data_IF_046596442655
#
_entry.id   IF_046596442655
#
_cell.length_a   1.000
_cell.length_b   1.000
_cell.length_c   1.000
_cell.angle_alpha   90.00
_cell.angle_beta   90.00
_cell.angle_gamma   90.00
#
_symmetry.space_group_name_H-M   'P 1'
#
loop_
_entity.id
_entity.type
_entity.pdbx_description
1 polymer ?
#
# COMPACT_ATOMS: atom_id res chain seq x y z
N UNK A 1 -41.46 0.20 32.51
CA UNK A 1 -42.17 1.08 31.95
C UNK A 1 -41.24 1.86 31.27
N UNK A 2 -41.42 1.66 29.78
CA UNK A 2 -40.74 3.02 28.71
C UNK A 2 -39.53 3.20 29.42
N UNK A 3 -38.48 3.54 28.39
CA UNK A 3 -38.11 4.08 27.05
C UNK A 3 -37.61 5.39 27.69
N UNK A 4 -36.26 5.80 26.67
CA UNK A 4 -35.27 5.64 25.90
C UNK A 4 -34.39 6.51 25.53
N UNK A 5 -33.27 5.87 24.84
CA UNK A 5 -32.00 5.97 24.02
C UNK A 5 -31.62 7.45 24.28
N UNK A 6 -29.97 7.72 24.37
CA UNK A 6 -29.51 8.44 23.12
C UNK A 6 -27.85 7.08 23.12
N UNK A 7 -27.85 6.49 21.62
CA UNK A 7 -26.59 6.07 21.91
C UNK A 7 -26.24 7.07 20.56
N UNK A 8 -24.93 7.00 20.51
CA UNK A 8 -23.49 7.53 20.01
C UNK A 8 -23.22 6.39 18.59
N UNK A 9 -23.18 6.98 17.64
CA UNK A 9 -22.60 5.69 16.39
C UNK A 9 -21.21 5.67 16.61
N UNK A 10 -20.23 5.19 16.80
CA UNK A 10 -18.69 4.60 16.44
C UNK A 10 -18.70 4.77 15.20
N UNK A 11 -17.89 5.73 13.86
CA UNK A 11 -17.61 5.74 12.94
C UNK A 11 -16.80 4.88 12.57
N UNK A 12 -17.01 3.48 11.90
CA UNK A 12 -16.59 2.92 10.78
C UNK A 12 -15.80 3.18 9.93
N UNK A 13 -14.83 3.43 9.35
CA UNK A 13 -14.30 3.79 8.12
C UNK A 13 -13.71 2.38 7.60
N UNK A 14 -14.13 1.62 6.53
CA UNK A 14 -13.50 0.14 6.18
C UNK A 14 -13.42 0.89 4.77
N UNK A 15 -12.34 1.00 4.20
CA UNK A 15 -12.40 0.86 2.79
C UNK A 15 -11.92 -0.70 2.24
N UNK A 16 -12.45 -1.40 0.82
CA UNK A 16 -12.62 -2.32 0.32
C UNK A 16 -12.23 -1.86 -1.08
N UNK A 17 -10.97 -1.95 -1.51
CA UNK A 17 -10.53 -2.29 -3.10
C UNK A 17 -11.19 -3.38 -3.58
N UNK A 18 -12.01 -3.50 -5.00
CA UNK A 18 -11.99 -4.68 -5.71
C UNK A 18 -11.27 -4.82 -6.65
N UNK A 19 -10.28 -5.50 -7.30
CA UNK A 19 -9.32 -5.33 -8.12
C UNK A 19 -9.71 -6.30 -9.94
N UNK A 20 -10.24 -5.89 -10.49
CA UNK A 20 -10.44 -6.69 -12.03
C UNK A 20 -8.69 -6.79 -12.96
N UNK A 21 -8.41 -7.57 -12.80
CA UNK A 21 -6.81 -7.67 -13.22
C UNK A 21 -6.36 -7.19 -14.53
N UNK A 22 -5.16 -6.64 -15.02
CA UNK A 22 -4.23 -7.15 -15.83
C UNK A 22 -2.73 -6.10 -15.37
N UNK A 23 -2.01 -6.82 -14.82
CA UNK A 23 -0.13 -6.99 -14.94
C UNK A 23 -0.18 -5.64 -14.01
N UNK A 24 -0.54 -4.72 -12.85
CA UNK A 24 -0.10 -3.93 -11.76
C UNK A 24 0.45 -4.63 -10.55
N UNK A 25 1.34 -3.62 -10.22
CA UNK A 25 1.40 -4.25 -8.29
C UNK A 25 0.68 -4.05 -7.26
N UNK A 26 -0.32 -5.02 -6.61
CA UNK A 26 -1.81 -4.11 -5.46
C UNK A 26 -1.21 -3.57 -4.17
N UNK A 27 -1.91 -3.19 -3.69
CA UNK A 27 -1.37 -1.62 -2.85
C UNK A 27 -0.57 -2.10 -1.34
N UNK A 28 0.14 -0.91 -0.73
CA UNK A 28 0.69 -0.51 0.53
C UNK A 28 -0.44 -0.45 1.11
N UNK A 29 -0.71 -0.83 2.19
CA UNK A 29 -1.42 -0.71 3.47
C UNK A 29 -0.91 0.00 4.53
N UNK A 30 -0.60 0.82 5.05
CA UNK A 30 0.11 1.27 6.51
C UNK A 30 -1.31 2.04 7.36
N UNK A 31 -1.49 1.44 8.78
CA UNK A 31 -1.98 1.46 9.83
C UNK A 31 -0.97 2.81 10.84
N UNK A 32 -2.00 3.76 10.75
CA UNK A 32 -1.24 4.74 11.84
C UNK A 32 -1.78 4.35 13.37
N UNK A 33 -0.61 4.16 14.23
CA UNK A 33 -0.64 4.62 15.46
C UNK A 33 -1.52 5.69 15.82
N UNK A 34 -2.43 5.06 16.83
CA UNK A 34 -3.48 6.59 17.63
C UNK A 34 -2.31 6.66 18.57
N UNK A 35 -1.70 7.81 18.89
CA UNK A 35 -1.30 8.13 19.96
C UNK A 35 -1.80 8.60 21.50
N UNK A 36 -2.85 8.09 22.24
CA UNK A 36 -3.61 8.40 22.93
C UNK A 36 -3.41 7.47 24.34
N UNK A 37 -1.93 8.63 25.34
CA UNK A 37 -1.41 8.35 26.57
C UNK A 37 -2.60 8.51 27.53
N UNK A 38 -3.15 7.41 27.67
CA UNK A 38 -3.91 7.12 28.96
C UNK A 38 -2.97 6.28 29.84
N UNK A 39 -2.26 6.55 31.13
CA UNK A 39 -1.70 6.29 31.75
C UNK A 39 -2.51 5.71 32.70
N UNK A 40 -2.63 4.60 32.61
CA UNK A 40 -3.06 3.12 33.53
C UNK A 40 -2.39 2.19 33.50
N UNK A 41 -1.34 1.83 34.88
CA UNK A 41 -0.82 0.26 35.26
C UNK A 41 -1.40 -0.79 35.15
N UNK A 42 -0.73 -1.74 34.15
CA UNK A 42 -1.56 -3.02 34.57
C UNK A 42 -2.29 -3.54 33.73
N UNK A 43 -1.96 -4.15 33.08
CA UNK A 43 -2.88 -5.42 31.95
C UNK A 43 -2.30 -5.36 30.43
N UNK A 44 -1.45 -6.26 30.22
CA UNK A 44 -1.08 -6.79 28.87
C UNK A 44 -1.86 -6.42 27.51
N UNK A 45 -1.68 -5.83 26.82
CA UNK A 45 -2.40 -5.76 25.42
C UNK A 45 -1.34 -6.10 24.33
N UNK A 46 -1.85 -7.89 23.97
CA UNK A 46 -1.31 -8.08 22.72
C UNK A 46 -1.68 -7.54 21.80
N UNK A 47 -1.27 -6.73 20.38
CA UNK A 47 -1.55 -6.17 19.33
C UNK A 47 -1.97 -7.16 18.38
N UNK A 48 -3.36 -7.08 18.08
CA UNK A 48 -4.00 -7.66 17.18
C UNK A 48 -4.28 -7.15 15.75
N UNK A 49 -3.60 -7.33 14.57
CA UNK A 49 -4.05 -7.09 12.78
C UNK A 49 -5.11 -7.86 12.51
N UNK A 50 -6.30 -7.71 12.14
CA UNK A 50 -7.52 -7.94 11.57
C UNK A 50 -7.47 -7.63 10.38
N UNK A 51 -7.15 -8.94 8.94
CA UNK A 51 -7.10 -8.71 7.94
C UNK A 51 -8.82 -9.23 7.50
N UNK A 52 -10.00 -8.54 6.78
CA UNK A 52 -10.76 -9.11 6.35
C UNK A 52 -10.68 -8.50 4.84
N UNK A 53 -10.43 -10.21 3.94
CA UNK A 53 -10.41 -10.13 3.03
C UNK A 53 -11.43 -10.84 1.92
N UNK A 54 -12.08 -10.04 1.24
CA UNK A 54 -13.02 -10.41 0.22
C UNK A 54 -12.61 -11.29 -0.53
N UNK A 55 -13.16 -12.39 -0.80
CA UNK A 55 -12.76 -13.71 -2.05
C UNK A 55 -13.35 -13.23 -2.94
N UNK A 56 -12.71 -13.18 -4.48
CA UNK A 56 -13.41 -13.09 -6.12
C UNK A 56 -12.64 -14.18 -6.36
N UNK A 57 -13.74 -15.20 -7.03
CA UNK A 57 -13.19 -16.21 -7.91
C UNK A 57 -12.00 -15.62 -8.68
N UNK A 58 -11.48 -16.68 -8.99
CA UNK A 58 -10.46 -16.66 -10.23
C UNK A 58 -10.88 -17.58 -11.34
N UNK A 59 -11.09 -17.32 -12.79
CA UNK A 59 -11.40 -18.26 -13.82
C UNK A 59 -10.25 -18.20 -14.33
N UNK A 60 -9.19 -19.50 -14.36
CA UNK A 60 -8.23 -19.49 -14.88
C UNK A 60 -8.30 -19.75 -16.50
N UNK A 61 -7.93 -19.14 -17.02
CA UNK A 61 -8.06 -19.11 -18.81
C UNK A 61 -7.41 -20.44 -19.50
N UNK A 62 -7.83 -21.93 -19.20
CA UNK A 62 -7.26 -22.76 -20.06
C UNK A 62 -8.88 -24.38 -20.24
N UNK A 63 -9.65 -24.16 -19.17
CA UNK A 63 -10.50 -25.23 -20.00
C UNK A 63 -12.03 -24.41 -19.81
N UNK A 64 -12.79 -25.10 -20.87
CA UNK A 64 -13.99 -24.42 -21.08
C UNK A 64 -14.69 -25.64 -19.77
N UNK A 65 -14.99 -25.88 -18.54
CA UNK A 65 -16.14 -27.12 -18.00
C UNK A 65 -17.49 -25.89 -17.43
N UNK A 66 -18.35 -25.76 -18.26
CA UNK A 66 -20.03 -25.42 -17.99
C UNK A 66 -20.27 -25.44 -16.31
N UNK A 67 -20.34 -24.38 -15.56
CA UNK A 67 -20.48 -24.37 -14.60
C UNK A 67 -22.14 -24.19 -14.68
N UNK A 68 -22.84 -25.13 -14.44
CA UNK A 68 -24.12 -25.51 -13.95
C UNK A 68 -24.58 -24.85 -12.45
N UNK A 69 -25.15 -23.41 -12.79
CA UNK A 69 -25.96 -23.16 -11.84
C UNK A 69 -26.88 -23.10 -11.42
N UNK A 70 -26.80 -24.06 -10.38
CA UNK A 70 -28.47 -24.26 -10.01
C UNK A 70 -29.23 -23.20 -9.14
N UNK A 71 -30.00 -22.49 -9.39
CA UNK A 71 -30.75 -21.54 -8.87
C UNK A 71 -31.55 -21.88 -7.32
N UNK A 72 -31.85 -21.54 -6.42
CA UNK A 72 -32.86 -21.35 -5.54
C UNK A 72 -34.47 -21.34 -5.91
N UNK A 73 -35.50 -22.10 -6.01
CA UNK A 73 -36.73 -21.67 -6.45
C UNK A 73 -37.41 -20.65 -5.73
N UNK A 74 -37.43 -19.65 -6.70
CA UNK A 74 -38.34 -18.27 -5.68
C UNK A 74 -39.83 -18.96 -5.87
N UNK A 75 -40.59 -18.32 -4.66
CA UNK A 75 -41.72 -18.45 -5.38
C UNK A 75 -42.27 -17.72 -6.33
N UNK A 76 -43.39 -18.23 -7.30
CA UNK A 76 -43.53 -17.64 -8.02
C UNK A 76 -45.15 -16.38 -7.40
N UNK A 77 -44.95 -16.07 -7.77
CA UNK A 77 -46.45 -14.74 -8.20
C UNK A 77 -46.24 -13.97 -9.25
N UNK A 78 -46.83 -14.13 -10.41
CA UNK A 78 -47.22 -12.86 -11.27
C UNK A 78 -46.24 -12.35 -12.40
N UNK A 79 -45.94 -12.71 -13.54
CA UNK A 79 -46.70 -12.38 -14.95
C UNK A 79 -45.27 -12.55 -15.77
N UNK A 80 -46.35 -12.96 -16.96
CA UNK A 80 -45.77 -13.35 -18.28
C UNK A 80 -44.44 -13.03 -19.54
N UNK A 81 -43.86 -13.47 -19.74
CA UNK A 81 -42.90 -12.99 -20.77
C UNK A 81 -41.14 -13.43 -20.92
N UNK A 82 -41.20 -14.48 -21.85
CA UNK A 82 -41.12 -14.74 -23.01
C UNK A 82 -40.23 -15.87 -23.62
N UNK A 83 -40.67 -16.95 -24.52
CA UNK A 83 -40.40 -17.79 -24.52
C UNK A 83 -38.67 -17.88 -25.18
N UNK A 84 -38.52 -19.20 -25.56
CA UNK A 84 -37.44 -19.89 -26.47
C UNK A 84 -36.65 -18.95 -27.02
N UNK A 85 -35.47 -18.87 -27.16
CA UNK A 85 -34.10 -18.67 -28.62
C UNK A 85 -33.39 -20.17 -28.50
N UNK A 86 -33.55 -20.91 -29.42
CA UNK A 86 -32.59 -22.21 -29.89
C UNK A 86 -32.12 -21.33 -31.43
N UNK A 87 -31.05 -21.46 -30.75
CA UNK A 87 -29.96 -21.18 -32.43
C UNK A 87 -28.19 -20.33 -31.81
N UNK A 88 -27.62 -20.50 -32.98
CA UNK A 88 -26.07 -20.62 -32.35
C UNK A 88 -25.77 -19.38 -31.90
N UNK A 89 -24.55 -19.32 -30.75
CA UNK A 89 -23.59 -18.42 -30.13
C UNK A 89 -23.77 -16.77 -30.50
N UNK A 90 -24.41 -15.76 -29.99
CA UNK A 90 -24.42 -14.52 -29.92
C UNK A 90 -23.37 -14.18 -29.08
N UNK A 91 -22.15 -13.37 -28.78
CA UNK A 91 -21.56 -12.85 -28.00
C UNK A 91 -22.25 -11.55 -27.32
N UNK A 92 -23.32 -12.02 -26.63
CA UNK A 92 -23.26 -10.43 -26.12
C UNK A 92 -22.51 -9.90 -24.56
N UNK A 93 -21.58 -8.88 -25.43
CA UNK A 93 -21.03 -7.87 -24.35
C UNK A 93 -22.08 -7.79 -23.42
N UNK A 94 -21.84 -7.65 -22.12
CA UNK A 94 -22.66 -7.17 -21.11
C UNK A 94 -21.96 -5.49 -21.00
N UNK A 95 -22.89 -4.73 -21.04
CA UNK A 95 -22.81 -3.61 -20.25
C UNK A 95 -22.20 -3.49 -19.32
N UNK A 96 -21.23 -2.38 -18.86
CA UNK A 96 -20.93 -2.40 -17.42
C UNK A 96 -21.94 -2.38 -16.18
N UNK A 97 -22.81 -1.80 -16.71
CA UNK A 97 -24.24 -1.61 -16.09
C UNK A 97 -25.00 -2.91 -15.58
N UNK A 98 -24.64 -4.19 -15.73
CA UNK A 98 -25.32 -5.29 -14.92
C UNK A 98 -23.78 -5.79 -13.78
N UNK A 99 -22.29 -5.40 -13.65
CA UNK A 99 -22.15 -6.26 -12.56
C UNK A 99 -22.53 -5.32 -11.24
N UNK A 100 -22.65 -4.10 -11.83
CA UNK A 100 -23.46 -2.78 -10.41
C UNK A 100 -24.27 -3.16 -9.98
N UNK A 101 -25.01 -4.61 -10.15
CA UNK A 101 -26.40 -5.09 -9.60
C UNK A 101 -26.02 -6.31 -8.49
N UNK A 102 -24.87 -6.40 -8.48
CA UNK A 102 -24.19 -7.72 -7.82
C UNK A 102 -23.33 -7.24 -5.96
N UNK A 103 -23.08 -5.89 -6.09
CA UNK A 103 -22.76 -5.58 -5.02
C UNK A 103 -23.79 -4.05 -4.61
N UNK A 104 -24.65 -4.99 -3.99
CA UNK A 104 -25.96 -4.09 -3.27
C UNK A 104 -25.49 -3.90 -1.89
N UNK A 105 -25.30 -2.93 -1.52
CA UNK A 105 -24.52 -2.39 0.06
C UNK A 105 -24.69 -2.40 0.87
N UNK A 106 -25.72 -3.34 0.89
CA UNK A 106 -26.41 -3.87 2.11
C UNK A 106 -26.11 -5.63 2.45
N UNK A 107 -25.53 -6.14 1.68
CA UNK A 107 -24.71 -7.94 2.42
C UNK A 107 -23.53 -8.13 1.86
N UNK A 108 -22.48 -7.19 2.18
CA UNK A 108 -21.11 -7.37 2.08
C UNK A 108 -20.59 -8.17 3.95
N UNK A 109 -20.52 -9.26 3.91
CA UNK A 109 -20.12 -10.14 5.06
C UNK A 109 -18.49 -10.40 5.01
N UNK A 110 -17.68 -9.39 6.42
CA UNK A 110 -16.39 -10.13 6.22
C UNK A 110 -16.46 -11.17 7.44
N UNK A 111 -15.49 -12.10 6.53
CA UNK A 111 -15.35 -13.39 7.84
C UNK A 111 -13.86 -12.92 7.93
N UNK A 112 -13.07 -13.14 9.54
CA UNK A 112 -12.31 -13.40 9.35
C UNK A 112 -11.87 -14.44 9.65
N UNK A 113 -11.03 -15.16 8.46
CA UNK A 113 -10.23 -16.53 8.33
C UNK A 113 -9.10 -16.49 8.78
N UNK A 114 -8.33 -15.51 9.14
CA UNK A 114 -7.06 -15.65 10.01
C UNK A 114 -6.53 -14.72 10.63
N UNK A 115 -5.66 -15.43 11.82
CA UNK A 115 -4.95 -14.16 12.49
C UNK A 115 -3.81 -14.22 12.64
N UNK A 116 -2.76 -13.17 11.99
CA UNK A 116 -1.65 -13.50 11.35
C UNK A 116 -0.78 -12.93 12.91
N UNK A 117 0.42 -13.75 13.25
CA UNK A 117 1.55 -13.57 13.91
C UNK A 117 2.97 -13.80 13.90
N UNK A 118 3.86 -12.94 13.58
CA UNK A 118 5.67 -13.55 13.73
C UNK A 118 5.65 -14.63 14.50
N UNK A 119 6.38 -15.60 13.74
CA UNK A 119 6.55 -16.60 14.60
C UNK A 119 7.34 -16.42 16.29
N UNK A 120 8.17 -15.24 15.86
CA UNK A 120 9.06 -15.19 17.03
C UNK A 120 8.49 -13.40 17.43
N UNK A 121 7.27 -13.65 17.43
CA UNK A 121 6.72 -11.65 18.11
C UNK A 121 6.76 -11.90 19.60
N UNK A 122 7.38 -10.79 19.35
CA UNK A 122 7.52 -9.51 21.11
C UNK A 122 6.74 -9.06 21.12
N UNK A 123 5.98 -8.87 22.56
CA UNK A 123 6.12 -7.63 22.71
C UNK A 123 6.39 -6.33 22.40
N UNK A 124 5.89 -5.80 21.87
CA UNK A 124 6.23 -4.54 21.38
C UNK A 124 7.08 -4.72 20.44
N UNK A 125 6.97 -4.94 19.04
CA UNK A 125 7.78 -5.61 18.16
C UNK A 125 6.85 -4.50 16.66
N UNK A 126 5.79 -3.82 17.04
CA UNK A 126 5.21 -2.61 15.98
C UNK A 126 4.65 -4.12 14.62
N UNK A 127 4.61 -4.95 14.85
CA UNK A 127 4.23 -6.09 14.02
C UNK A 127 2.63 -5.60 13.37
N UNK A 128 2.47 -5.23 11.94
CA UNK A 128 1.56 -4.99 11.12
C UNK A 128 1.75 -3.14 11.08
N UNK A 129 2.87 -2.56 11.73
CA UNK A 129 2.60 -0.98 11.13
C UNK A 129 2.66 -0.56 9.90
N UNK A 130 3.30 -1.86 9.06
CA UNK A 130 3.36 -1.56 7.40
C UNK A 130 3.03 -3.21 7.01
N UNK A 131 2.29 -2.86 5.91
CA UNK A 131 1.72 -4.29 4.97
C UNK A 131 1.65 -4.36 3.50
N UNK A 132 2.23 -4.55 2.98
CA UNK A 132 1.91 -4.69 1.20
C UNK A 132 1.21 -6.46 0.87
N UNK A 133 0.42 -6.51 -0.27
CA UNK A 133 0.17 -7.58 -0.35
C UNK A 133 -0.37 -7.87 -2.29
N UNK A 134 0.39 -9.10 -2.62
CA UNK A 134 0.64 -9.05 -4.08
C UNK A 134 -0.21 -10.38 -4.41
N UNK A 135 -1.12 -10.78 -5.51
CA UNK A 135 -1.51 -12.27 -5.45
C UNK A 135 -1.61 -12.97 -3.87
N UNK A 136 -0.51 -14.14 -3.85
CA UNK A 136 -0.59 -15.19 -2.34
C UNK A 136 0.83 -14.64 -1.69
N UNK A 137 1.22 -13.61 -1.55
CA UNK A 137 2.25 -13.50 -0.96
C UNK A 137 2.03 -12.06 -0.48
N UNK A 138 2.59 -11.83 1.50
CA UNK A 138 2.46 -10.45 1.74
C UNK A 138 3.32 -10.53 2.61
N UNK A 139 3.97 -9.02 3.08
CA UNK A 139 4.91 -8.55 3.41
C UNK A 139 4.53 -7.65 4.92
N UNK A 140 4.53 -8.26 6.06
CA UNK A 140 3.91 -7.18 7.16
C UNK A 140 5.93 -6.70 7.70
N UNK A 141 5.49 -5.48 8.01
CA UNK A 141 7.22 -4.64 8.66
C UNK A 141 6.73 -4.80 10.57
N UNK A 142 7.43 -4.69 10.74
CA UNK A 142 7.73 -4.72 12.42
C UNK A 142 9.54 -3.76 13.08
N UNK A 143 9.22 -2.83 13.10
CA UNK A 143 10.14 -1.45 13.11
C UNK A 143 11.01 -1.59 14.71
N UNK A 144 9.98 -1.77 15.47
CA UNK A 144 10.55 -1.25 16.96
C UNK A 144 11.73 -2.06 18.07
N UNK A 145 12.26 -2.75 17.43
CA UNK A 145 12.68 -4.17 18.34
C UNK A 145 14.44 -4.15 17.30
N UNK A 146 15.46 -3.80 18.03
CA UNK A 146 17.04 -3.69 17.31
C UNK A 146 16.80 -3.05 16.23
N UNK A 147 17.32 -3.67 15.15
CA UNK A 147 17.45 -3.32 13.84
C UNK A 147 16.20 -2.93 13.31
N UNK A 148 14.65 -3.60 13.46
CA UNK A 148 13.26 -4.02 12.94
C UNK A 148 13.76 -5.11 11.73
N UNK A 149 12.27 -5.68 11.36
CA UNK A 149 12.44 -6.76 10.88
C UNK A 149 10.87 -6.72 9.79
N UNK A 150 11.32 -7.59 8.70
CA UNK A 150 9.87 -7.83 7.75
C UNK A 150 9.60 -8.87 7.69
N UNK A 151 8.29 -9.36 7.62
CA UNK A 151 7.98 -10.86 7.71
C UNK A 151 7.26 -10.95 6.29
N UNK A 152 7.32 -11.86 5.48
CA UNK A 152 6.77 -12.46 4.57
C UNK A 152 5.84 -13.81 4.52
N UNK A 153 4.61 -13.75 4.32
CA UNK A 153 3.49 -14.93 4.76
C UNK A 153 3.34 -15.13 2.97
N UNK A 154 2.96 -16.48 2.71
CA UNK A 154 2.27 -16.57 1.53
C UNK A 154 1.15 -17.55 1.88
N UNK A 155 0.44 -17.68 1.01
CA UNK A 155 -0.90 -18.52 1.23
C UNK A 155 -1.05 -19.91 0.90
N UNK A 156 -1.81 -20.49 1.78
CA UNK A 156 -1.59 -22.02 2.01
C UNK A 156 -2.08 -22.19 0.30
N UNK A 157 -1.88 -23.01 -0.56
CA UNK A 157 -2.61 -23.76 -1.31
C UNK A 157 -3.93 -24.29 -1.19
N UNK A 158 -5.00 -24.48 -2.50
CA UNK A 158 -6.71 -24.88 -1.63
C UNK A 158 -7.30 -24.05 -1.70
N UNK A 159 -7.32 -23.18 -1.09
CA UNK A 159 -8.60 -22.36 -0.90
C UNK A 159 -7.79 -20.70 -0.32
N UNK A 160 -9.13 -20.06 -0.83
CA UNK A 160 -8.99 -18.73 -0.02
C UNK A 160 -9.03 -18.84 1.92
N UNK A 161 -9.69 -19.50 2.26
CA UNK A 161 -10.03 -19.95 3.49
C UNK A 161 -8.23 -20.71 4.11
N UNK A 162 -7.65 -21.12 3.48
CA UNK A 162 -6.56 -22.35 3.98
C UNK A 162 -5.33 -21.83 4.84
N UNK A 163 -5.64 -20.23 4.77
CA UNK A 163 -4.80 -19.68 6.05
C UNK A 163 -3.44 -19.31 4.69
N UNK A 164 -2.06 -18.51 6.10
CA UNK A 164 -1.55 -17.94 5.87
C UNK A 164 -0.24 -18.72 6.35
N UNK A 165 1.36 -19.01 5.57
CA UNK A 165 2.16 -19.67 6.28
C UNK A 165 3.43 -18.50 6.32
N UNK A 166 3.84 -18.32 7.59
CA UNK A 166 5.54 -17.50 7.47
C UNK A 166 6.21 -18.00 6.50
N UNK A 167 7.07 -17.65 5.54
CA UNK A 167 8.24 -17.72 5.12
C UNK A 167 9.55 -17.62 5.28
N UNK A 168 9.27 -16.21 5.65
CA UNK A 168 10.69 -15.46 5.65
C UNK A 168 10.28 -14.23 7.08
N UNK A 169 11.74 -14.20 7.42
CA UNK A 169 11.98 -13.09 8.38
C UNK A 169 13.08 -12.37 7.38
N UNK A 170 12.98 -10.42 6.77
CA UNK A 170 13.84 -10.34 6.14
C UNK A 170 14.51 -9.30 7.41
N UNK A 171 15.70 -9.38 6.90
CA UNK A 171 16.69 -8.28 8.20
C UNK A 171 17.67 -7.31 7.07
N UNK A 172 17.59 -6.37 7.27
CA UNK A 172 18.96 -6.03 6.93
C UNK A 172 20.39 -6.48 7.33
N UNK A 173 21.05 -6.80 6.25
CA UNK A 173 22.28 -7.26 6.54
C UNK A 173 23.53 -6.42 7.27
N UNK A 174 23.16 -5.19 7.36
CA UNK A 174 24.04 -3.97 8.22
C UNK A 174 22.98 -3.51 9.38
N UNK A 175 21.56 -4.06 9.65
CA UNK A 175 20.92 -3.57 10.65
C UNK A 175 21.31 -3.87 12.02
N UNK A 176 21.65 -1.68 12.59
CA UNK A 176 21.91 -1.34 13.66
C UNK A 176 20.35 -1.19 14.36
N UNK A 177 20.78 -0.60 15.84
CA UNK A 177 19.63 -0.38 16.65
C UNK A 177 18.93 0.90 16.48
N UNK A 178 18.08 0.94 16.16
CA UNK A 178 17.54 2.56 15.62
C UNK A 178 17.09 2.80 14.08
N UNK A 179 17.46 2.10 13.39
CA UNK A 179 17.52 1.58 12.12
C UNK A 179 16.05 1.53 11.30
N UNK A 180 15.17 1.49 12.28
CA UNK A 180 13.58 0.69 12.24
C UNK A 180 13.17 1.03 10.80
N UNK A 181 13.71 -0.69 10.36
CA UNK A 181 13.76 -1.62 9.40
C UNK A 181 12.32 -2.17 9.40
N UNK A 182 11.50 -2.16 8.40
CA UNK A 182 10.28 -2.51 8.24
C UNK A 182 9.04 -1.22 8.68
N UNK A 183 10.05 -0.20 9.01
CA UNK A 183 8.88 0.89 8.50
C UNK A 183 7.78 0.93 7.69
N UNK A 184 8.05 0.94 6.61
CA UNK A 184 7.50 0.92 4.76
C UNK A 184 7.82 -0.55 4.41
N UNK A 185 7.29 -1.50 3.80
CA UNK A 185 7.14 -2.12 3.34
C UNK A 185 6.69 -2.30 1.58
N UNK A 186 7.30 -2.24 0.56
CA UNK A 186 6.03 -2.48 -1.20
C UNK A 186 6.77 -3.50 -1.74
N UNK A 187 5.55 -4.65 -2.36
CA UNK A 187 5.96 -6.29 -3.02
C UNK A 187 5.06 -5.62 -4.45
N UNK A 188 5.96 -6.46 -5.31
CA UNK A 188 5.72 -6.55 -6.43
C UNK A 188 5.72 -7.76 -7.25
N UNK A 189 4.93 -8.65 -7.31
CA UNK A 189 5.83 -9.71 -7.50
C UNK A 189 6.66 -10.60 -7.01
N UNK A 190 8.25 -10.56 -7.25
CA UNK A 190 9.09 -11.17 -6.76
C UNK A 190 10.02 -9.93 -6.36
N UNK A 191 9.64 -9.21 -5.64
CA UNK A 191 10.79 -7.89 -5.36
C UNK A 191 9.57 -7.11 -3.93
N UNK A 192 10.96 -7.42 -2.90
CA UNK A 192 10.22 -6.41 -1.38
C UNK A 192 11.27 -5.06 -1.84
N UNK A 193 10.26 -4.39 -1.20
CA UNK A 193 11.23 -3.16 -0.22
C UNK A 193 10.83 -2.79 0.92
N UNK A 194 12.04 -2.46 1.38
CA UNK A 194 11.93 -2.12 2.96
C UNK A 194 12.49 -1.09 3.30
N UNK A 195 11.78 -0.11 3.69
CA UNK A 195 12.61 1.51 4.54
C UNK A 195 13.22 0.68 5.99
N UNK A 196 14.42 1.60 5.80
CA UNK A 196 15.01 1.49 7.18
C UNK A 196 15.31 4.04 7.56
N UNK A 197 14.13 4.60 7.69
CA UNK A 197 14.38 5.67 7.63
C UNK A 197 15.31 5.96 9.00
N UNK A 198 15.49 5.43 10.16
CA UNK A 198 16.55 5.41 10.96
C UNK A 198 18.01 5.64 10.87
N UNK A 199 18.20 4.73 9.66
CA UNK A 199 19.77 4.40 9.12
C UNK A 199 20.55 5.20 9.32
N UNK A 200 21.59 4.99 9.79
CA UNK A 200 22.84 6.59 9.89
C UNK A 200 24.03 6.71 8.56
N UNK A 201 23.94 5.81 7.77
CA UNK A 201 25.25 5.54 6.82
C UNK A 201 25.71 6.72 6.31
N UNK A 202 24.49 7.41 6.01
CA UNK A 202 24.83 9.25 5.52
C UNK A 202 24.89 10.07 6.62
N UNK A 203 24.89 9.46 7.73
CA UNK A 203 24.74 10.70 8.61
C UNK A 203 23.51 10.32 9.38
N UNK A 204 23.27 11.05 10.77
CA UNK A 204 22.42 10.61 11.86
C UNK A 204 21.35 10.28 11.02
N UNK A 205 19.81 9.83 11.33
CA UNK A 205 18.33 9.21 10.34
C UNK A 205 18.80 9.82 8.82
N UNK A 206 19.85 9.68 8.16
CA UNK A 206 19.62 9.65 7.03
C UNK A 206 19.25 8.91 6.40
N UNK A 207 18.66 7.76 6.77
CA UNK A 207 18.09 6.56 5.89
C UNK A 207 18.18 6.25 5.02
N UNK A 208 17.59 4.61 5.03
CA UNK A 208 17.97 3.93 3.70
C UNK A 208 16.47 3.18 3.50
N UNK A 209 16.71 2.45 2.38
CA UNK A 209 15.98 1.31 1.70
C UNK A 209 16.34 -0.06 1.17
N UNK A 210 15.86 -0.86 1.44
CA UNK A 210 16.78 -2.73 0.90
C UNK A 210 15.55 -2.90 -0.14
N UNK A 211 16.20 -3.87 -0.88
CA UNK A 211 15.48 -4.44 -2.10
C UNK A 211 15.93 -6.24 -1.81
N UNK A 212 14.90 -6.86 -1.44
CA UNK A 212 14.94 -8.44 -1.35
C UNK A 212 13.78 -9.11 -2.65
N UNK A 213 14.55 -9.66 -3.02
CA UNK A 213 13.99 -10.91 -4.49
C UNK A 213 13.99 -11.94 -3.65
N UNK A 214 12.67 -12.65 -4.95
CA UNK A 214 12.74 -14.35 -4.49
C UNK A 214 14.01 -14.88 -4.94
N UNK A 215 13.84 -16.03 -4.51
CA UNK A 215 15.39 -16.83 -4.83
C UNK A 215 15.13 -17.92 -6.15
N UNK A 216 13.62 -18.21 -6.57
CA UNK A 216 12.82 -18.41 -7.10
C UNK A 216 11.76 -17.84 -8.06
N UNK A 217 11.93 -17.18 -9.30
CA UNK A 217 10.91 -16.91 -9.18
C UNK A 217 9.47 -17.42 -9.41
N UNK A 218 8.32 -16.54 -8.51
CA UNK A 218 7.00 -17.28 -8.21
C UNK A 218 6.78 -18.21 -7.43
N UNK A 219 7.44 -18.93 -7.53
CA UNK A 219 7.75 -19.85 -5.91
C UNK A 219 7.39 -19.46 -4.85
N UNK A 220 6.25 -20.04 -4.40
CA UNK A 220 5.43 -19.43 -3.16
C UNK A 220 6.41 -20.07 -2.00
N UNK A 221 7.17 -20.88 -2.02
CA UNK A 221 7.91 -22.19 -1.10
C UNK A 221 9.76 -21.22 -0.62
N UNK A 222 10.04 -20.85 -2.36
CA UNK A 222 11.19 -20.14 -2.20
C UNK A 222 11.74 -19.20 -1.18
N UNK A 223 12.93 -19.11 -1.06
CA UNK A 223 13.55 -18.17 -0.18
C UNK A 223 13.44 -16.30 -0.30
N UNK A 224 14.37 -15.74 0.39
CA UNK A 224 14.40 -14.38 0.04
C UNK A 224 15.97 -14.02 0.15
N UNK A 225 16.29 -13.19 -0.68
CA UNK A 225 17.74 -12.59 -0.27
C UNK A 225 17.75 -11.28 -1.07
N UNK A 226 18.28 -10.62 0.26
CA UNK A 226 18.58 -9.29 0.04
C UNK A 226 19.56 -8.69 -0.81
N UNK A 227 19.19 -8.19 -2.19
CA UNK A 227 19.65 -7.92 -3.30
C UNK A 227 20.83 -6.16 -3.37
N UNK A 228 20.08 -5.62 -2.70
CA UNK A 228 20.75 -4.17 -3.05
C UNK A 228 20.45 -3.07 -1.77
N UNK A 229 21.12 -2.75 -1.47
CA UNK A 229 20.57 -1.24 0.10
C UNK A 229 20.67 -0.13 -1.25
N UNK A 230 20.01 0.61 -0.96
CA UNK A 230 19.52 1.86 -2.10
C UNK A 230 19.93 3.42 -0.51
N UNK A 231 20.42 4.17 -1.16
CA UNK A 231 20.49 5.46 -0.22
C UNK A 231 20.48 6.68 -1.69
N UNK A 232 20.33 7.40 -0.73
CA UNK A 232 19.54 8.92 -1.65
C UNK A 232 21.15 8.92 -2.00
N UNK A 233 21.42 9.77 -3.08
CA UNK A 233 22.70 9.94 -3.75
C UNK A 233 23.29 11.43 -3.13
N UNK A 234 22.04 11.69 -2.59
CA UNK A 234 22.74 13.69 -2.05
C UNK A 234 21.87 12.99 0.00
N UNK A 235 21.92 12.07 0.20
CA UNK A 235 21.77 11.93 1.50
C UNK A 235 22.44 12.29 2.46
N UNK A 236 21.39 12.96 3.46
CA UNK A 236 22.19 13.98 4.37
C UNK A 236 21.60 13.90 5.87
N UNK A 237 22.26 13.91 6.88
CA UNK A 237 21.14 14.15 8.17
C UNK A 237 20.14 14.21 8.55
N UNK A 238 18.98 13.50 8.60
CA UNK A 238 17.88 14.11 9.29
C UNK A 238 16.92 14.07 8.26
N UNK A 239 17.27 13.02 6.91
CA UNK A 239 16.63 13.68 5.61
C UNK A 239 15.46 12.51 5.99
N UNK A 240 15.74 11.37 6.74
CA UNK A 240 14.58 9.97 7.01
C UNK A 240 14.28 9.40 5.50
N UNK A 241 15.55 9.03 4.43
CA UNK A 241 15.19 8.51 3.04
C UNK A 241 14.66 6.75 3.57
N UNK A 242 13.46 5.93 3.01
CA UNK A 242 12.69 5.02 3.79
C UNK A 242 11.88 5.05 4.69
N UNK A 243 11.23 6.61 4.55
CA UNK A 243 10.34 6.79 5.54
C UNK A 243 8.88 6.15 4.64
N UNK A 244 8.64 6.25 3.21
CA UNK A 244 8.04 5.74 2.43
C UNK A 244 8.31 5.08 1.55
N UNK A 245 7.92 4.00 1.08
CA UNK A 245 8.19 3.17 -0.19
C UNK A 245 7.12 2.60 -1.09
N UNK A 246 6.91 2.66 -2.83
CA UNK A 246 5.82 1.90 -3.43
C UNK A 246 7.20 1.63 -4.54
N UNK A 247 6.55 0.28 -4.79
CA UNK A 247 6.96 -0.35 -6.50
C UNK A 247 6.34 -1.10 -7.25
N UNK A 248 6.25 -0.64 -8.52
CA UNK A 248 5.98 -1.07 -9.80
C UNK A 248 6.72 -1.45 -10.42
N UNK A 249 6.50 -2.85 -10.76
CA UNK A 249 7.33 -3.69 -12.10
C UNK A 249 8.58 -3.39 -11.50
N UNK A 250 10.16 -2.40 -12.20
CA UNK A 250 10.95 -2.76 -12.08
C UNK A 250 11.79 -1.00 -11.27
N UNK A 251 10.64 -0.24 -11.32
CA UNK A 251 10.22 0.95 -10.85
C UNK A 251 10.45 0.83 -9.15
N UNK A 252 11.02 1.72 -8.00
CA UNK A 252 10.44 2.27 -6.78
C UNK A 252 10.63 3.35 -6.85
N UNK A 253 9.98 3.61 -5.53
CA UNK A 253 9.64 5.08 -5.07
C UNK A 253 9.88 5.39 -3.82
N UNK A 254 10.79 6.05 -3.39
CA UNK A 254 11.67 6.00 -2.22
C UNK A 254 11.01 7.34 -1.47
N UNK A 255 10.46 7.81 -0.19
CA UNK A 255 10.19 8.91 0.19
C UNK A 255 11.46 9.25 0.95
N UNK A 256 11.72 10.79 1.56
CA UNK A 256 12.31 10.86 2.61
C UNK A 256 11.87 12.74 2.82
N UNK A 257 10.90 12.43 3.98
CA UNK A 257 10.11 13.97 4.12
C UNK A 257 10.72 14.91 4.97
N UNK A 258 12.03 14.33 5.63
CA UNK A 258 12.63 15.82 6.19
C UNK A 258 13.69 15.75 5.15
N UNK A 259 13.83 15.53 3.92
CA UNK A 259 15.17 15.88 3.33
C UNK A 259 15.37 17.18 2.59
N UNK A 260 16.32 17.64 2.87
CA UNK A 260 16.64 19.12 2.24
C UNK A 260 16.17 19.33 0.94
N UNK A 261 15.40 19.84 0.53
CA UNK A 261 15.25 20.32 -0.87
C UNK A 261 15.79 21.60 -0.96
N UNK A 262 15.83 21.93 -2.12
CA UNK A 262 16.63 23.62 -2.08
C UNK A 262 16.17 24.37 -1.90
N UNK A 263 14.78 24.08 -0.79
CA UNK A 263 14.36 25.46 0.26
C UNK A 263 14.33 24.95 1.81
N UNK A 264 15.38 24.51 2.56
CA UNK A 264 15.96 24.11 3.58
C UNK A 264 15.15 23.25 3.77
N UNK A 265 15.40 22.94 5.62
CA UNK A 265 15.48 21.86 6.67
C UNK A 265 13.33 21.41 6.36
N UNK A 266 13.66 19.90 6.09
CA UNK A 266 12.15 19.22 5.79
C UNK A 266 10.96 19.98 4.96
N UNK A 267 11.33 20.29 3.78
CA UNK A 267 10.63 20.54 2.42
C UNK A 267 10.08 18.71 2.35
N UNK A 268 11.22 18.03 2.11
CA UNK A 268 10.84 17.00 2.00
C UNK A 268 11.30 16.82 0.22
N UNK A 269 11.79 14.94 -0.08
CA UNK A 269 12.14 14.93 -1.47
C UNK A 269 11.40 13.42 -1.47
N UNK A 270 11.17 13.22 -3.32
CA UNK A 270 10.66 11.12 -3.25
C UNK A 270 12.35 11.14 -4.39
N UNK A 271 12.34 10.16 -4.06
CA UNK A 271 13.14 9.61 -5.53
C UNK A 271 13.22 8.06 -6.07
N UNK A 272 13.31 8.02 -7.13
CA UNK A 272 12.94 7.10 -8.05
C UNK A 272 14.18 6.38 -8.55
N UNK A 273 13.85 5.36 -7.81
CA UNK A 273 15.24 3.99 -8.67
C UNK A 273 14.29 3.34 -9.55
N UNK A 274 15.23 2.85 -10.64
CA UNK A 274 14.72 1.91 -11.56
C UNK A 274 15.97 0.42 -11.45
N UNK A 275 15.33 -0.70 -11.62
CA UNK A 275 16.31 -1.98 -12.14
C UNK A 275 16.82 -1.23 -13.27
N UNK A 276 18.31 -2.12 -13.05
CA UNK A 276 19.78 -1.53 -14.37
C UNK A 276 19.12 -2.79 -15.89
N UNK A 277 18.73 -3.39 -15.34
CA UNK A 277 18.05 -4.66 -16.46
C UNK A 277 16.64 -5.81 -16.00
N UNK A 278 15.47 -4.78 -16.75
CA UNK A 278 13.94 -5.07 -16.56
C UNK A 278 13.94 -6.14 -16.20
N UNK A 279 13.00 -7.28 -15.19
CA UNK A 279 12.71 -8.06 -14.79
C UNK A 279 13.78 -8.88 -13.94
N UNK A 280 15.12 -8.93 -14.25
CA UNK A 280 16.19 -9.11 -13.08
C UNK A 280 16.30 -9.39 -12.13
N UNK A 281 15.66 -10.56 -11.62
CA UNK A 281 16.06 -10.55 -9.77
C UNK A 281 17.28 -10.41 -9.36
N UNK A 282 18.56 -10.25 -10.21
CA UNK A 282 19.87 -10.44 -9.59
C UNK A 282 19.95 -8.60 -10.15
N UNK A 283 19.75 -7.67 -10.87
CA UNK A 283 20.25 -6.53 -11.19
C UNK A 283 20.52 -5.64 -10.46
N UNK A 284 20.92 -4.50 -11.09
CA UNK A 284 21.14 -3.30 -9.83
C UNK A 284 19.84 -2.56 -9.92
N UNK A 285 19.98 -1.89 -8.94
CA UNK A 285 19.13 -0.36 -8.77
C UNK A 285 19.63 0.88 -8.93
N UNK A 286 19.21 2.04 -9.74
CA UNK A 286 20.03 2.93 -9.98
C UNK A 286 18.69 4.10 -9.66
N UNK A 287 19.28 4.88 -9.06
CA UNK A 287 18.45 6.67 -9.00
C UNK A 287 18.70 7.15 -10.20
N UNK A 288 17.35 6.93 -10.86
CA UNK A 288 16.84 7.92 -11.82
C UNK A 288 16.68 9.21 -11.82
N UNK A 289 15.49 9.75 -10.56
CA UNK A 289 15.71 11.45 -9.97
C UNK A 289 15.25 11.42 -9.01
N UNK A 290 15.91 12.34 -8.44
CA UNK A 290 14.80 13.25 -7.21
C UNK A 290 13.96 14.06 -7.94
N UNK A 291 12.74 13.71 -7.21
CA UNK A 291 11.48 14.49 -7.56
C UNK A 291 11.13 16.05 -6.46
N UNK A 292 10.97 16.55 -6.93
CA UNK A 292 10.55 17.96 -5.63
C UNK A 292 9.54 18.60 -6.49
N UNK A 293 8.53 19.17 -5.22
CA UNK A 293 7.35 20.37 -5.73
C UNK A 293 7.74 21.32 -6.43
N UNK A 294 6.95 21.59 -7.58
CA UNK A 294 7.58 22.90 -8.12
C UNK A 294 7.54 24.28 -6.92
N UNK A 295 6.76 24.01 -5.78
CA UNK A 295 6.48 25.15 -5.26
C UNK A 295 6.74 24.44 -3.71
N UNK A 296 7.42 23.75 -3.37
CA UNK A 296 8.25 23.29 -1.81
C UNK A 296 8.50 24.16 -1.13
N UNK A 297 7.74 23.74 0.23
CA UNK A 297 7.82 25.51 1.04
C UNK A 297 8.57 24.44 2.45
N UNK A 298 8.88 24.98 3.25
CA UNK A 298 9.80 24.82 4.46
C UNK A 298 8.61 23.71 5.22
N UNK A 299 8.84 22.35 6.23
CA UNK A 299 7.65 21.78 6.40
C UNK A 299 6.50 21.05 5.91
N UNK A 300 7.12 21.33 4.58
CA UNK A 300 5.95 20.66 3.77
C UNK A 300 5.58 19.18 3.95
N UNK A 301 6.59 18.45 4.24
CA UNK A 301 6.75 16.87 4.04
C UNK A 301 6.80 16.02 2.69
N UNK A 302 6.85 16.88 1.75
CA UNK A 302 6.73 15.90 0.24
C UNK A 302 7.56 14.52 0.55
N UNK A 303 7.00 13.52 0.09
CA UNK A 303 7.67 12.63 0.05
C UNK A 303 7.41 11.51 1.44
N UNK A 304 6.54 12.25 2.62
CA UNK A 304 6.13 11.34 3.59
C UNK A 304 5.18 10.18 3.68
N UNK A 305 4.66 10.28 1.86
CA UNK A 305 4.09 8.89 1.22
C UNK A 305 3.82 9.03 -0.40
N UNK A 306 4.10 7.83 -0.69
CA UNK A 306 4.11 7.50 -1.99
C UNK A 306 3.66 6.86 -2.21
N UNK A 307 3.12 6.34 -3.52
CA UNK A 307 2.26 5.43 -4.49
C UNK A 307 2.60 5.68 -6.25
N UNK A 308 2.76 4.72 -6.99
CA UNK A 308 2.79 4.19 -8.00
C UNK A 308 1.79 3.24 -8.63
N UNK A 309 1.69 3.85 -9.94
CA UNK A 309 1.44 2.53 -10.49
C UNK A 309 1.49 3.04 -11.73
N UNK A 310 2.00 1.71 -12.93
CA UNK A 310 2.93 2.05 -14.09
C UNK A 310 3.48 3.21 -14.26
N UNK A 311 3.13 4.53 -15.26
CA UNK A 311 3.93 5.74 -15.36
C UNK A 311 3.59 6.64 -14.42
N UNK A 312 2.75 6.74 -13.67
CA UNK A 312 2.06 7.38 -12.68
C UNK A 312 2.26 7.43 -11.17
N UNK A 313 2.60 8.91 -10.72
CA UNK A 313 2.94 8.67 -9.10
C UNK A 313 2.41 9.71 -8.29
N UNK A 314 1.96 9.47 -7.14
CA UNK A 314 1.77 9.87 -6.22
C UNK A 314 2.23 10.09 -5.07
N UNK A 315 2.73 11.59 -4.65
CA UNK A 315 2.96 11.61 -3.60
C UNK A 315 2.85 13.01 -2.43
N UNK A 316 1.90 12.35 -1.30
CA UNK A 316 1.89 13.12 -0.49
C UNK A 316 2.73 14.15 0.11
N UNK A 317 2.05 15.81 0.69
CA UNK A 317 2.70 16.69 1.79
C UNK A 317 2.04 16.85 2.14
N UNK A 318 1.99 16.64 3.73
CA UNK A 318 0.83 16.46 4.29
C UNK A 318 0.60 17.62 5.32
N UNK A 319 2.86 18.40 5.46
CA UNK A 319 2.47 19.84 5.78
C UNK A 319 2.56 21.07 4.91
N UNK A 320 1.87 20.86 3.97
CA UNK A 320 1.93 22.10 2.86
C UNK A 320 0.38 23.18 3.09
N UNK A 321 0.90 24.56 3.15
CA UNK A 321 0.03 25.51 4.06
C UNK A 321 -0.99 26.23 3.18
N UNK A 322 -0.92 25.82 2.04
CA UNK A 322 -2.06 26.73 1.05
C UNK A 322 -3.19 27.13 1.01
N UNK A 323 -4.35 26.05 1.94
CA UNK A 323 -5.07 26.41 2.24
C UNK A 323 -5.45 26.67 3.91
N UNK A 324 -4.59 26.90 4.44
CA UNK A 324 -3.80 26.82 6.03
C UNK A 324 -2.95 26.33 6.36
N UNK A 325 -2.72 26.22 7.81
CA UNK A 325 -1.54 25.66 8.27
C UNK A 325 -2.10 23.80 8.22
N UNK A 326 -1.31 23.26 6.94
CA UNK A 326 -0.97 21.87 7.44
C UNK A 326 -2.08 21.51 6.98
N UNK A 327 -2.64 22.38 5.88
CA UNK A 327 -3.96 22.21 5.19
C UNK A 327 -3.50 20.37 4.41
N UNK A 328 -2.33 20.89 3.64
CA UNK A 328 -1.88 19.44 3.01
C UNK A 328 -1.97 19.60 1.51
N UNK A 329 -1.08 18.95 0.74
CA UNK A 329 -1.22 18.72 -1.09
C UNK A 329 -0.82 17.68 -1.12
N UNK A 330 -1.40 16.76 -2.46
CA UNK A 330 -0.81 15.67 -2.86
C UNK A 330 -0.12 16.54 -4.46
N UNK A 331 0.82 15.56 -5.01
CA UNK A 331 1.46 15.70 -6.20
C UNK A 331 1.56 14.78 -7.31
N UNK A 332 1.27 15.23 -8.24
CA UNK A 332 1.36 14.02 -9.46
C UNK A 332 2.51 13.93 -10.55
N UNK A 333 3.12 13.16 -10.55
CA UNK A 333 4.04 12.69 -11.82
C UNK A 333 4.04 11.73 -12.77
N UNK A 334 4.26 12.34 -14.03
CA UNK A 334 4.05 10.98 -15.20
C UNK A 334 5.29 10.83 -15.81
N UNK A 335 5.94 9.28 -16.31
CA UNK A 335 7.18 9.40 -16.79
C UNK A 335 6.95 10.03 -17.94
N UNK A 336 8.16 10.21 -18.42
CA UNK A 336 7.73 11.64 -19.53
C UNK A 336 8.25 10.61 -21.50
N UNK A 337 8.35 8.65 -21.10
CA UNK A 337 8.51 8.02 -21.73
C UNK A 337 7.81 7.01 -21.13
N UNK A 338 6.59 6.83 -21.66
CA UNK A 338 5.99 5.62 -20.69
C UNK A 338 7.04 4.06 -21.00
N UNK A 339 6.68 3.25 -19.79
CA UNK A 339 7.68 1.85 -20.19
C UNK A 339 9.36 2.74 -19.61
N UNK A 340 9.71 3.53 -19.46
CA UNK A 340 11.11 3.80 -20.53
C UNK A 340 11.94 3.74 -18.88
N UNK A 341 12.57 3.35 -18.09
CA UNK A 341 13.95 2.95 -17.20
C UNK A 341 14.36 3.99 -17.02
N UNK A 342 14.56 5.19 -17.94
CA UNK A 342 15.83 6.04 -17.85
C UNK A 342 14.95 7.71 -18.22
N UNK A 343 13.52 7.42 -18.34
CA UNK A 343 13.05 8.99 -18.87
C UNK A 343 12.70 9.54 -17.41
N UNK A 344 12.96 10.86 -17.70
CA UNK A 344 12.66 11.87 -16.51
C UNK A 344 11.24 11.56 -16.36
N UNK A 345 10.42 12.50 -14.93
CA UNK A 345 9.27 12.51 -14.55
C UNK A 345 9.10 14.02 -14.30
N UNK A 346 7.95 14.41 -14.88
CA UNK A 346 7.41 15.59 -14.84
C UNK A 346 6.29 15.66 -13.94
N UNK A 347 6.20 16.71 -12.99
CA UNK A 347 5.13 17.26 -12.22
C UNK A 347 3.91 17.50 -13.35
N UNK A 348 2.58 16.73 -13.07
CA UNK A 348 1.53 17.36 -13.65
C UNK A 348 0.47 17.52 -12.90
N UNK A 349 0.43 17.51 -11.60
CA UNK A 349 -1.00 18.54 -10.70
C UNK A 349 -0.56 18.75 -9.37
N UNK A 350 -1.14 19.43 -8.59
CA UNK A 350 -0.82 19.74 -7.58
C UNK A 350 -2.35 19.78 -7.18
N UNK A 351 -2.82 19.04 -5.87
CA UNK A 351 -3.86 18.22 -5.54
C UNK A 351 -4.32 18.91 -4.60
N UNK A 352 -5.35 19.63 -4.03
CA UNK A 352 -5.41 20.35 -2.61
C UNK A 352 -7.22 19.49 -2.27
N UNK A 353 -7.73 19.35 -1.30
CA UNK A 353 -9.20 19.48 -0.86
C UNK A 353 -9.82 20.39 -1.31
N UNK A 354 -10.90 20.17 -1.87
CA UNK A 354 -11.41 21.17 -2.57
C UNK A 354 -12.22 22.53 -0.86
N UNK A 355 -11.83 21.36 0.15
CA UNK A 355 -12.74 21.83 1.58
C UNK A 355 -11.37 22.40 2.46
N UNK A 356 -10.12 21.91 1.91
CA UNK A 356 -8.95 22.02 3.04
C UNK A 356 -8.77 23.25 3.51
N UNK A 357 -8.62 22.87 4.78
CA UNK A 357 -8.79 24.13 5.98
C UNK A 357 -7.15 23.69 6.30
N UNK A 358 -7.16 24.43 7.71
CA UNK A 358 -6.03 24.41 8.62
C UNK A 358 -6.13 23.37 9.52
N UNK A 359 -5.23 22.49 9.22
CA UNK A 359 -4.92 20.92 9.98
C UNK A 359 -5.76 19.74 9.25
N UNK A 360 -6.08 19.88 8.15
CA UNK A 360 -6.36 18.56 7.69
C UNK A 360 -5.77 17.30 7.08
N UNK A 361 -4.24 17.67 7.01
CA UNK A 361 -3.88 16.82 6.69
C UNK A 361 -3.80 16.62 5.08
N UNK A 362 -4.25 17.18 4.16
CA UNK A 362 -4.36 16.21 3.23
C UNK A 362 -3.44 15.79 2.57
N UNK A 363 -3.19 14.39 1.99
CA UNK A 363 -1.93 13.35 1.69
C UNK A 363 -1.35 12.95 2.86
N UNK A 364 -1.41 12.76 4.05
CA UNK A 364 -0.74 12.06 4.82
C UNK A 364 -0.99 10.31 4.47
N UNK A 365 -2.04 10.21 3.63
CA UNK A 365 -1.70 8.58 2.89
C UNK A 365 -2.23 8.62 1.56
N UNK A 366 -1.88 8.39 0.77
CA UNK A 366 -2.28 7.67 -0.58
C UNK A 366 -2.08 7.01 -1.61
N UNK A 367 -3.26 6.52 -2.18
CA UNK A 367 -3.19 5.11 -2.76
C UNK A 367 -3.61 4.96 -4.26
N UNK A 368 -2.55 4.23 -5.12
CA UNK A 368 -3.15 4.59 -6.63
C UNK A 368 -3.62 3.26 -7.65
N UNK A 369 -4.95 3.17 -8.23
CA UNK A 369 -4.77 2.15 -8.94
C UNK A 369 -5.63 2.27 -10.38
N UNK A 370 -4.69 2.24 -11.67
CA UNK A 370 -5.19 2.16 -12.96
C UNK A 370 -5.02 4.16 -12.93
N UNK A 371 -6.44 4.81 -13.41
CA UNK A 371 -7.09 5.87 -13.36
C UNK A 371 -7.91 6.47 -11.74
N UNK A 372 -7.29 5.50 -10.99
CA UNK A 372 -8.53 5.81 -9.71
C UNK A 372 -7.37 6.18 -8.96
N UNK A 373 -7.32 7.71 -8.25
CA UNK A 373 -6.49 7.77 -6.85
C UNK A 373 -7.21 8.03 -5.70
N UNK A 374 -6.64 7.75 -4.77
CA UNK A 374 -7.84 7.88 -3.35
C UNK A 374 -6.15 8.92 -2.24
N UNK A 375 -6.74 9.90 -1.94
CA UNK A 375 -6.00 10.86 -0.68
C UNK A 375 -6.49 10.64 0.15
N UNK A 376 -5.86 10.70 1.32
CA UNK A 376 -6.59 10.93 2.83
C UNK A 376 -6.04 12.20 3.57
N UNK A 377 -7.36 12.49 4.00
CA UNK A 377 -6.82 14.24 5.36
C UNK A 377 -7.49 13.59 6.35
N UNK A 378 -6.67 13.22 7.32
CA UNK A 378 -6.79 12.07 8.86
C UNK A 378 -7.49 13.45 9.66
N UNK A 379 -7.85 14.19 10.12
CA UNK A 379 -8.58 15.66 10.69
C UNK A 379 -9.39 16.55 10.17
N UNK A 380 -9.81 16.20 8.71
CA UNK A 380 -11.11 16.91 8.03
C UNK A 380 -12.01 16.84 9.31
N UNK A 381 -12.44 17.77 9.97
CA UNK A 381 -13.74 17.82 10.87
C UNK A 381 -15.02 18.53 10.38
N UNK A 382 -15.46 18.45 8.73
CA UNK A 382 -15.87 19.16 8.15
C UNK A 382 -16.92 17.91 7.70
N UNK A 383 -18.34 17.84 7.09
CA UNK A 383 -19.38 17.07 7.12
C UNK A 383 -19.80 17.36 5.52
#
# INVERSE_FOLDING_TARGET
>A
SWMRHVATPLLRLLFILAALHLASCEETLSLLPTTSRRNTSGGGANAIVTAAVAGLVRASSSSLEEVHLTLPKAAASGSKALAAATGPSSTRRLSARRLTQALDSSSFTATQIAKLVASDGAAYSDFGISLAIDGDTMVIGAWYRASGSAYVFTRNPGSLTAGWTQRAKLLASDGAGGDYFGVSVALCGDTIVVGAYGDDDKGPTSGSAYIFTRDVAGSLAAGWTQRVKLLASDGAAGDQFGMSVAIDGDTTVIGADHGDGHMGSTSGSAYVFTRDVAGSLSANWVQRAKLLPSDGVVDARFGRRVAIDGDTLVIGSDGDDDKGSKSGSAYVYSRNIAGSLTASWTQRAKLLASDGAAGDYFGVSVALDGDTMVIGAVLDDDK
#
